data_IF_652673082508
#
_entry.id   IF_652673082508
#
_cell.length_a   1.000
_cell.length_b   1.000
_cell.length_c   1.000
_cell.angle_alpha   90.00
_cell.angle_beta   90.00
_cell.angle_gamma   90.00
#
_symmetry.space_group_name_H-M   'P 1'
#
loop_
_entity.id
_entity.type
_entity.pdbx_description
1 polymer ?
#
# COMPACT_ATOMS: atom_id res chain seq x y z
N UNK A 1 -20.49 25.60 6.91
CA UNK A 1 -20.20 24.26 6.43
C UNK A 1 -19.30 24.48 5.03
N UNK A 2 -20.42 24.84 3.95
CA UNK A 2 -19.86 24.83 2.77
C UNK A 2 -18.12 25.10 2.44
N UNK A 3 -17.77 26.57 3.13
CA UNK A 3 -16.27 26.51 3.06
C UNK A 3 -15.32 25.89 4.00
N UNK A 4 -15.64 25.43 4.92
CA UNK A 4 -15.01 24.15 5.33
C UNK A 4 -14.76 23.10 4.77
N UNK A 5 -15.86 22.55 3.97
CA UNK A 5 -15.30 21.08 2.75
C UNK A 5 -14.36 21.76 1.63
N UNK A 6 -14.80 23.04 1.15
CA UNK A 6 -14.30 23.35 -0.12
C UNK A 6 -12.78 23.74 0.36
N UNK A 7 -12.16 23.80 1.62
CA UNK A 7 -11.03 23.89 1.96
C UNK A 7 -10.27 22.85 2.08
N UNK A 8 -11.44 21.47 2.80
CA UNK A 8 -10.21 20.21 2.89
C UNK A 8 -10.09 19.89 1.50
N UNK A 9 -11.17 20.01 1.04
CA UNK A 9 -10.90 19.26 -0.85
C UNK A 9 -9.68 19.71 -0.88
N UNK A 10 -9.67 21.60 -1.13
CA UNK A 10 -8.64 21.92 -1.86
C UNK A 10 -7.30 21.45 -1.53
N UNK A 11 -7.43 21.26 0.04
CA UNK A 11 -5.85 20.75 1.01
C UNK A 11 -5.25 19.26 0.49
N UNK A 12 -6.55 18.20 0.38
CA UNK A 12 -6.26 17.00 0.05
C UNK A 12 -5.78 17.19 -1.50
N UNK A 13 -7.05 17.88 -1.91
CA UNK A 13 -6.31 16.91 -3.65
C UNK A 13 -4.92 17.86 -4.33
N UNK A 14 -4.67 19.20 -3.23
CA UNK A 14 -3.26 19.76 -3.91
C UNK A 14 -2.26 18.74 -3.10
N UNK A 15 -2.21 18.03 -1.85
CA UNK A 15 -1.21 17.15 -1.52
C UNK A 15 -1.52 15.62 -2.23
N UNK A 16 -2.62 15.11 -3.17
CA UNK A 16 -2.51 13.68 -3.85
C UNK A 16 -1.69 14.37 -4.78
N UNK A 17 -2.04 15.62 -5.46
CA UNK A 17 -1.09 16.18 -6.80
C UNK A 17 0.39 16.30 -6.42
N UNK A 18 0.98 16.37 -5.33
CA UNK A 18 2.18 17.18 -4.73
C UNK A 18 3.26 15.24 -4.34
N UNK A 19 2.07 14.36 -4.46
CA UNK A 19 2.42 12.73 -3.86
C UNK A 19 2.24 12.22 -5.03
N UNK A 20 1.36 12.09 -6.16
CA UNK A 20 1.70 11.48 -7.24
C UNK A 20 3.43 12.16 -7.99
N UNK A 21 3.00 13.46 -8.02
CA UNK A 21 4.33 13.91 -8.63
C UNK A 21 5.96 13.30 -8.22
N UNK A 22 5.66 13.53 -6.78
CA UNK A 22 7.01 13.21 -6.37
C UNK A 22 7.14 11.54 -6.52
N UNK A 23 5.90 10.44 -6.47
CA UNK A 23 6.01 9.19 -6.66
C UNK A 23 6.71 8.69 -8.32
N UNK A 24 6.05 9.87 -9.02
CA UNK A 24 6.45 9.59 -10.71
C UNK A 24 8.47 10.01 -10.81
N UNK A 25 8.73 11.44 -9.89
CA UNK A 25 9.40 11.50 -9.99
C UNK A 25 11.33 10.12 -9.14
N UNK A 26 10.15 9.84 -8.19
CA UNK A 26 11.11 8.54 -7.78
C UNK A 26 11.20 6.98 -9.09
N UNK A 27 10.37 7.11 -9.55
CA UNK A 27 9.68 6.19 -10.37
C UNK A 27 11.02 6.25 -11.66
N UNK A 28 10.40 8.25 -12.25
CA UNK A 28 11.40 7.82 -13.64
C UNK A 28 13.13 8.10 -13.38
N UNK A 29 13.65 8.64 -11.94
CA UNK A 29 15.13 8.78 -11.52
C UNK A 29 15.60 8.14 -10.48
N UNK A 30 14.89 6.71 -10.07
CA UNK A 30 14.76 5.69 -9.48
C UNK A 30 16.12 4.57 -10.12
N UNK A 31 16.70 4.37 -9.61
CA UNK A 31 17.85 2.85 -9.87
C UNK A 31 16.93 1.56 -9.78
N UNK A 32 15.71 1.48 -9.49
CA UNK A 32 14.87 -0.06 -9.32
C UNK A 32 13.68 0.62 -10.39
N UNK A 33 13.22 -0.67 -11.21
CA UNK A 33 12.21 -0.09 -11.79
C UNK A 33 11.10 -0.37 -11.31
N UNK A 34 10.05 0.18 -11.67
CA UNK A 34 8.46 0.39 -11.28
C UNK A 34 7.97 -1.08 -10.20
N UNK A 35 8.17 -1.81 -10.60
CA UNK A 35 7.59 -3.23 -10.04
C UNK A 35 8.65 -3.28 -8.89
N UNK A 36 9.53 -3.09 -8.72
CA UNK A 36 10.55 -3.27 -7.73
C UNK A 36 10.23 -2.07 -6.56
N UNK A 37 10.06 -1.00 -6.86
CA UNK A 37 9.08 -0.04 -5.97
C UNK A 37 8.13 -0.11 -5.20
N UNK A 38 7.21 -0.91 -6.13
CA UNK A 38 5.93 -1.67 -5.16
C UNK A 38 6.05 -2.68 -4.69
N UNK A 39 6.77 -3.67 -4.89
CA UNK A 39 7.20 -4.69 -3.88
C UNK A 39 7.78 -4.26 -3.02
N UNK A 40 8.97 -3.44 -2.50
CA UNK A 40 9.61 -2.78 -1.97
C UNK A 40 8.16 -1.98 -0.56
N UNK A 41 8.16 -1.27 -1.30
CA UNK A 41 7.00 -0.08 -0.66
C UNK A 41 6.34 -0.95 0.23
N UNK A 42 5.25 -2.11 0.05
CA UNK A 42 4.33 -3.14 0.24
C UNK A 42 4.86 -3.73 1.37
N UNK A 43 6.23 -4.15 1.36
CA UNK A 43 7.20 -4.80 2.27
C UNK A 43 7.03 -4.05 3.29
N UNK A 44 7.92 -2.38 3.22
CA UNK A 44 7.75 -1.47 4.37
C UNK A 44 6.89 -1.52 4.95
N UNK A 45 5.63 -0.97 4.42
CA UNK A 45 4.47 -0.36 4.45
C UNK A 45 4.07 -1.86 5.68
N UNK A 46 4.21 -3.03 5.17
CA UNK A 46 3.65 -4.20 6.18
C UNK A 46 4.52 -4.37 7.44
N UNK A 47 6.19 -4.55 7.23
CA UNK A 47 7.28 -4.24 7.85
C UNK A 47 6.23 -3.15 9.63
N UNK A 48 6.54 -1.55 9.11
CA UNK A 48 6.30 -0.79 9.35
C UNK A 48 5.19 -0.61 10.32
N UNK A 49 3.42 -1.61 9.93
CA UNK A 49 2.22 -2.22 10.51
C UNK A 49 2.87 -3.40 11.66
N UNK A 50 3.58 -4.03 11.32
CA UNK A 50 3.72 -5.15 12.44
C UNK A 50 4.43 -4.56 13.34
N UNK A 51 5.78 -3.75 13.48
CA UNK A 51 5.83 -3.13 14.31
C UNK A 51 5.33 -2.16 15.33
N UNK A 52 4.69 -1.40 14.59
CA UNK A 52 3.53 -0.13 15.21
C UNK A 52 2.31 -1.01 16.04
N UNK A 53 2.46 -2.30 15.75
CA UNK A 53 1.15 -2.97 15.87
C UNK A 53 1.06 -3.27 17.11
N UNK A 54 2.62 -4.30 17.07
CA UNK A 54 3.27 -4.92 18.28
C UNK A 54 2.85 -6.55 18.07
N UNK A 55 1.71 -6.82 16.68
CA UNK A 55 1.38 -8.22 16.49
C UNK A 55 2.12 -9.19 16.13
N UNK A 56 1.89 -10.65 15.88
CA UNK A 56 2.69 -11.50 15.46
C UNK A 56 2.32 -11.03 13.74
N UNK A 57 3.83 -11.69 13.12
CA UNK A 57 3.93 -11.28 11.86
C UNK A 57 2.96 -12.20 11.22
N UNK A 58 2.19 -13.18 11.60
CA UNK A 58 1.09 -14.09 10.88
C UNK A 58 -0.10 -13.38 11.32
N UNK A 59 -0.34 -12.06 11.82
CA UNK A 59 -1.26 -11.74 11.94
C UNK A 59 -2.32 -10.78 10.75
N UNK A 60 -3.43 -11.58 10.44
CA UNK A 60 -4.07 -10.90 8.47
C UNK A 60 -3.86 -9.46 8.62
N UNK A 61 -4.44 -8.89 10.09
CA UNK A 61 -4.71 -7.63 10.43
C UNK A 61 -3.57 -6.55 9.65
N UNK A 62 -2.53 -6.97 10.31
CA UNK A 62 -1.32 -6.90 9.45
C UNK A 62 -1.22 -5.87 7.83
N UNK A 63 -2.50 -6.96 7.21
CA UNK A 63 -2.63 -6.43 5.68
C UNK A 63 -3.49 -5.13 5.54
N UNK A 64 -4.16 -4.72 6.21
CA UNK A 64 -4.98 -3.75 6.18
C UNK A 64 -4.40 -2.47 6.02
N UNK A 65 -3.44 -2.28 6.68
CA UNK A 65 -3.12 -0.15 6.23
C UNK A 65 -2.30 -0.58 4.62
N UNK A 66 -1.67 -2.00 4.28
CA UNK A 66 -1.20 -2.06 2.85
C UNK A 66 -1.98 -1.90 1.80
N UNK A 67 -3.51 -2.38 2.37
CA UNK A 67 -4.59 -2.21 1.48
C UNK A 67 -5.33 -0.81 1.17
N UNK A 68 -5.03 -0.21 2.67
CA UNK A 68 -5.77 0.89 2.33
C UNK A 68 -4.76 1.78 1.25
N UNK A 69 -3.82 1.77 2.16
CA UNK A 69 -2.48 2.97 0.81
C UNK A 69 -2.02 2.19 -0.23
N UNK A 70 -2.43 1.25 -0.54
CA UNK A 70 -2.15 0.95 -2.22
C UNK A 70 -3.52 1.62 -2.94
N UNK A 71 -4.98 1.25 -2.16
CA UNK A 71 -6.11 1.60 -2.82
C UNK A 71 -5.92 3.12 -3.02
N UNK A 72 -5.26 3.96 -1.89
CA UNK A 72 -5.25 5.64 -2.05
C UNK A 72 -4.53 5.58 -3.52
N UNK A 73 -3.24 5.08 -3.63
CA UNK A 73 -2.10 5.22 -4.41
C UNK A 73 -3.19 5.18 -5.95
N UNK A 74 -3.45 3.47 -6.03
CA UNK A 74 -4.06 3.65 -7.03
C UNK A 74 -5.34 4.98 -7.61
N UNK A 75 -6.13 5.81 -6.64
CA UNK A 75 -7.17 6.69 -7.00
C UNK A 75 -6.42 7.78 -7.12
N UNK A 76 -4.64 7.99 -6.51
CA UNK A 76 -4.33 9.37 -7.02
C UNK A 76 -3.59 9.02 -8.09
N UNK A 77 -3.39 8.12 -9.01
CA UNK A 77 -3.35 7.55 -10.21
C UNK A 77 -4.27 7.49 -11.01
N UNK A 78 -5.45 7.39 -10.38
CA UNK A 78 -6.62 7.52 -11.48
C UNK A 78 -7.22 8.70 -11.32
N UNK A 79 -7.17 10.00 -10.55
CA UNK A 79 -7.48 11.25 -10.27
C UNK A 79 -6.49 12.07 -11.07
N UNK A 80 -4.96 11.80 -11.11
CA UNK A 80 -3.67 12.81 -11.52
C UNK A 80 -3.48 12.53 -12.88
N UNK A 81 -3.71 12.56 -14.20
CA UNK A 81 -3.87 12.50 -15.86
C UNK A 81 -2.28 11.89 -16.16
N UNK A 82 -2.06 10.53 -16.17
CA UNK A 82 -1.11 10.27 -16.52
C UNK A 82 -1.06 8.67 -16.82
N UNK A 83 -1.79 8.20 -17.42
CA UNK A 83 -1.70 6.67 -18.03
C UNK A 83 -1.74 5.81 -17.27
N UNK A 84 -2.86 5.59 -16.29
CA UNK A 84 -3.79 5.09 -15.57
C UNK A 84 -4.78 3.71 -16.55
N UNK A 85 -4.23 2.46 -15.99
CA UNK A 85 -4.52 1.67 -16.78
C UNK A 85 -5.23 0.35 -15.68
N UNK A 86 -6.22 -0.47 -16.15
CA UNK A 86 -6.50 -1.77 -15.28
C UNK A 86 -5.80 -3.05 -15.03
N UNK A 87 -4.91 -2.77 -16.17
CA UNK A 87 -3.92 -3.47 -16.46
C UNK A 87 -2.39 -3.16 -15.70
N UNK A 88 -2.20 -2.18 -15.30
CA UNK A 88 -1.16 -1.30 -14.58
C UNK A 88 -1.69 -1.39 -13.25
N UNK A 89 -2.66 -1.26 -12.52
CA UNK A 89 -3.41 -1.39 -11.18
C UNK A 89 -3.17 -2.90 -10.63
N UNK A 90 -3.35 -3.77 -11.69
CA UNK A 90 -3.67 -5.38 -11.62
C UNK A 90 -2.33 -5.58 -11.36
N UNK A 91 -1.31 -5.42 -12.13
CA UNK A 91 0.29 -5.22 -11.77
C UNK A 91 0.68 -4.36 -10.42
N UNK A 92 0.47 -3.05 -10.22
CA UNK A 92 0.82 -2.62 -9.38
C UNK A 92 0.32 -3.50 -7.35
N UNK A 93 -0.83 -3.58 -7.40
CA UNK A 93 -1.73 -4.56 -6.48
C UNK A 93 -0.59 -5.87 -6.43
N UNK A 94 -0.60 -6.25 -7.62
CA UNK A 94 0.41 -8.00 -7.43
C UNK A 94 1.64 -7.81 -6.73
N UNK A 95 2.60 -6.78 -7.40
CA UNK A 95 3.71 -6.04 -6.68
C UNK A 95 3.92 -5.83 -5.14
N UNK A 96 2.94 -4.74 -5.04
CA UNK A 96 2.17 -4.42 -3.65
C UNK A 96 2.27 -5.27 -2.45
N UNK A 97 1.39 -6.51 -3.21
CA UNK A 97 0.98 -7.19 -1.91
C UNK A 97 1.62 -8.67 -2.12
N UNK A 98 3.01 -8.67 -3.23
CA UNK A 98 3.74 -9.71 -3.13
C UNK A 98 4.68 -10.48 -1.58
N UNK A 99 5.29 -9.78 -0.94
CA UNK A 99 5.72 -9.90 0.18
C UNK A 99 4.98 -9.73 1.35
N UNK A 100 3.99 -9.01 1.58
CA UNK A 100 2.94 -8.83 2.75
C UNK A 100 2.13 -10.45 3.02
N UNK A 101 1.87 -10.51 1.81
CA UNK A 101 0.87 -11.78 1.67
C UNK A 101 1.43 -13.18 2.12
N UNK A 102 2.36 -13.35 1.32
CA UNK A 102 3.72 -14.92 1.28
C UNK A 102 4.08 -14.57 3.03
N UNK A 103 4.34 -13.80 3.53
CA UNK A 103 4.70 -13.61 5.34
C UNK A 103 3.47 -13.87 5.90
N UNK A 104 2.44 -13.21 5.82
CA UNK A 104 1.22 -13.32 6.55
C UNK A 104 0.65 -14.85 6.72
N UNK A 105 0.77 -15.34 5.16
CA UNK A 105 0.60 -16.93 5.02
C UNK A 105 0.83 -17.92 5.56
N UNK A 106 2.72 -17.75 5.09
CA UNK A 106 3.66 -18.82 5.34
C UNK A 106 3.73 -18.60 6.82
N UNK A 107 3.49 -17.29 7.67
CA UNK A 107 4.03 -17.26 9.01
C UNK A 107 2.71 -18.01 9.38
N UNK A 108 1.98 -17.04 9.40
CA UNK A 108 0.25 -17.10 9.83
C UNK A 108 -0.36 -19.09 9.70
N UNK A 109 0.39 -19.19 8.95
CA UNK A 109 -0.57 -20.89 8.62
C UNK A 109 0.53 -21.81 9.74
N UNK A 110 1.37 -21.33 10.60
CA UNK A 110 1.91 -22.29 11.47
C UNK A 110 1.44 -21.94 12.88
N UNK A 111 0.86 -21.30 12.96
CA UNK A 111 -0.16 -21.27 14.65
C UNK A 111 -1.23 -22.06 14.68
N UNK A 112 -2.13 -22.54 13.88
CA UNK A 112 -3.38 -23.01 13.87
C UNK A 112 -3.74 -24.38 14.40
N UNK A 113 -2.72 -25.15 14.45
CA UNK A 113 -3.15 -26.43 15.08
C UNK A 113 -2.96 -26.66 16.54
N UNK A 114 -1.98 -25.59 17.14
CA UNK A 114 -1.47 -25.62 18.94
C UNK A 114 -2.83 -25.38 19.41
N UNK A 115 -3.89 -24.92 19.36
CA UNK A 115 -4.95 -23.90 20.38
C UNK A 115 -5.81 -24.92 20.44
N UNK A 116 -5.92 -26.46 19.97
CA UNK A 116 -7.35 -27.31 20.46
C UNK A 116 -7.20 -28.01 20.97
N UNK A 117 -5.86 -27.87 21.80
CA UNK A 117 -6.01 -29.11 22.89
C UNK A 117 -5.30 -28.79 24.42
N UNK A 118 -5.62 -28.13 24.93
CA UNK A 118 -6.07 -27.79 26.27
C UNK A 118 -7.39 -27.59 26.88
#
# INVERSE_FOLDING_TARGET
MMSFLHTVQITLLGWMHRYHDAALWIERNGPASDKLLHMNAGLILWLGTVLLRGRSWGDRRNLLPVIILETLNEVADYLFPTKWTLSGTIGDLFWTFFWPFLLVFLIGGSGGGQRRRR
#
